data_IF_640244106804
#
_entry.id   IF_640244106804
#
_cell.length_a   1.000
_cell.length_b   1.000
_cell.length_c   1.000
_cell.angle_alpha   90.00
_cell.angle_beta   90.00
_cell.angle_gamma   90.00
#
_symmetry.space_group_name_H-M   'P 1'
#
loop_
_entity.id
_entity.type
_entity.pdbx_description
1 polymer ?
#
# COMPACT_ATOMS: atom_id res chain seq x y z
N UNK A 1 6.56 28.40 -14.05
CA UNK A 1 7.10 28.64 -12.69
C UNK A 1 6.79 26.92 -12.58
N UNK A 2 7.76 26.12 -12.27
CA UNK A 2 7.44 24.67 -11.63
C UNK A 2 8.38 24.77 -10.21
N UNK A 3 6.96 24.58 -9.88
CA UNK A 3 6.95 24.23 -8.52
C UNK A 3 7.13 22.80 -8.16
N UNK A 4 8.96 22.09 -7.89
CA UNK A 4 8.93 20.67 -7.86
C UNK A 4 8.56 20.51 -6.31
N UNK A 5 7.44 19.93 -6.67
CA UNK A 5 6.44 19.76 -5.42
C UNK A 5 7.49 18.49 -4.92
N UNK A 6 7.48 18.73 -3.48
CA UNK A 6 8.24 17.36 -2.62
C UNK A 6 7.36 16.11 -2.82
N UNK A 7 8.09 14.74 -2.88
CA UNK A 7 7.31 13.71 -2.47
C UNK A 7 6.43 13.73 -0.69
N UNK A 8 5.45 13.32 -0.88
CA UNK A 8 3.99 13.80 0.18
C UNK A 8 3.67 12.02 0.16
N UNK A 9 3.25 11.74 1.48
CA UNK A 9 2.62 10.26 1.40
C UNK A 9 1.70 10.49 0.72
N UNK A 10 0.97 9.20 0.76
CA UNK A 10 -0.38 8.95 0.32
C UNK A 10 -1.65 9.39 1.71
N UNK A 11 -2.42 9.50 1.32
CA UNK A 11 -3.36 9.56 2.83
C UNK A 11 -3.49 8.57 2.81
N UNK A 12 -4.55 8.14 4.33
CA UNK A 12 -4.52 7.36 5.23
C UNK A 12 -6.06 7.27 5.21
N UNK A 13 -6.63 7.67 4.30
CA UNK A 13 -8.42 7.64 4.28
C UNK A 13 -8.92 8.68 2.94
N UNK A 14 -9.94 8.17 2.44
CA UNK A 14 -10.76 8.82 1.15
C UNK A 14 -11.42 10.10 1.64
N UNK A 15 -11.99 10.16 2.75
CA UNK A 15 -12.28 11.58 3.53
C UNK A 15 -13.96 11.14 3.64
N UNK A 16 -14.39 9.88 3.47
CA UNK A 16 -15.88 9.10 4.49
C UNK A 16 -16.25 10.36 5.52
N UNK A 17 -17.40 10.41 5.60
CA UNK A 17 -17.38 10.85 6.74
C UNK A 17 -18.16 10.01 8.21
N UNK A 18 -18.38 8.78 7.62
CA UNK A 18 -18.67 7.69 8.39
C UNK A 18 -17.53 6.85 8.36
N UNK A 19 -16.61 6.83 7.78
CA UNK A 19 -15.18 5.50 7.94
C UNK A 19 -14.32 6.57 7.73
N UNK A 20 -13.71 7.36 8.17
CA UNK A 20 -12.56 8.56 8.26
C UNK A 20 -11.44 7.67 7.31
N UNK A 21 -11.29 6.48 7.91
CA UNK A 21 -9.98 5.83 7.95
C UNK A 21 -9.90 5.27 6.70
N UNK A 22 -11.16 4.38 6.32
CA UNK A 22 -11.07 3.42 5.05
C UNK A 22 -10.95 4.43 3.73
N UNK A 23 -9.92 3.05 2.88
CA UNK A 23 -9.39 3.85 2.09
C UNK A 23 -8.53 4.12 1.64
N UNK A 24 -7.50 4.36 0.70
CA UNK A 24 -5.97 4.95 1.08
C UNK A 24 -5.97 6.02 -0.28
N UNK A 25 -5.41 7.33 -0.43
CA UNK A 25 -5.41 8.13 -1.51
C UNK A 25 -3.41 8.59 -1.84
N UNK A 26 -3.40 8.96 -2.77
CA UNK A 26 -2.35 9.07 -3.30
C UNK A 26 -1.62 8.89 -4.64
N UNK A 27 -2.87 7.37 -4.89
CA UNK A 27 -2.27 6.34 -6.07
C UNK A 27 -3.95 5.86 -6.75
N UNK A 28 -3.96 5.13 -7.73
CA UNK A 28 -5.10 4.29 -8.38
C UNK A 28 -3.97 2.78 -8.21
N UNK A 29 -5.26 2.13 -8.07
CA UNK A 29 -4.96 0.50 -7.90
C UNK A 29 -5.41 0.23 -9.47
N UNK A 30 -3.99 -0.20 -10.31
CA UNK A 30 -4.64 -0.44 -11.18
C UNK A 30 -4.90 -2.53 -11.07
N UNK A 31 -4.19 -2.71 -10.64
CA UNK A 31 -4.01 -4.46 -10.65
C UNK A 31 -3.52 -5.08 -9.12
N UNK A 32 -4.54 -6.10 -9.11
CA UNK A 32 -4.16 -7.11 -8.10
C UNK A 32 -4.11 -8.14 -8.61
N UNK A 33 -2.96 -9.22 -8.55
CA UNK A 33 -2.57 -10.76 -9.12
C UNK A 33 -1.82 -11.10 -7.83
N UNK A 34 -2.68 -12.28 -7.47
CA UNK A 34 -3.27 -13.01 -6.14
C UNK A 34 -2.61 -14.22 -6.40
N UNK A 35 -1.49 -14.87 -5.80
CA UNK A 35 -0.48 -15.97 -5.88
C UNK A 35 -1.11 -16.35 -4.40
N UNK A 36 -1.94 -17.58 -3.99
CA UNK A 36 -2.81 -17.81 -2.69
C UNK A 36 -2.56 -19.59 -2.29
N UNK A 37 -1.87 -19.78 -1.72
CA UNK A 37 -2.45 -20.91 -0.87
C UNK A 37 -3.15 -21.11 0.09
N UNK A 38 -4.38 -22.18 0.42
CA UNK A 38 -5.31 -21.79 1.07
C UNK A 38 -5.41 -23.51 1.95
N UNK A 39 -5.28 -23.08 3.23
CA UNK A 39 -5.46 -24.77 3.84
C UNK A 39 -6.85 -24.10 4.63
N UNK A 40 -7.84 -24.11 4.64
CA UNK A 40 -9.40 -24.02 5.05
C UNK A 40 -9.43 -24.97 6.14
N UNK A 41 -9.09 -25.94 5.96
CA UNK A 41 -9.00 -27.01 7.06
C UNK A 41 -8.56 -26.28 8.42
N UNK A 42 -7.05 -26.08 8.49
CA UNK A 42 -6.56 -25.14 9.49
C UNK A 42 -6.49 -23.54 9.33
N UNK A 43 -7.46 -23.20 8.50
CA UNK A 43 -7.87 -21.62 8.65
C UNK A 43 -6.70 -21.13 8.01
N UNK A 44 -5.78 -21.36 7.52
CA UNK A 44 -4.41 -20.80 7.10
C UNK A 44 -3.95 -20.72 5.36
N UNK A 45 -3.66 -19.31 5.00
CA UNK A 45 -3.78 -18.85 4.08
C UNK A 45 -1.52 -18.53 3.83
N UNK A 46 -1.22 -18.74 2.68
CA UNK A 46 -0.32 -18.18 2.72
C UNK A 46 0.36 -17.44 1.01
N UNK A 47 1.02 -16.90 0.82
CA UNK A 47 0.88 -16.03 -0.50
C UNK A 47 1.43 -15.37 -1.17
N UNK A 48 1.45 -14.20 -2.04
CA UNK A 48 2.14 -13.16 -2.34
C UNK A 48 0.97 -12.41 -3.44
N UNK A 49 1.31 -11.44 -2.59
CA UNK A 49 0.50 -10.01 -3.79
C UNK A 49 0.79 -9.17 -4.10
N UNK A 50 1.28 -9.18 -5.65
CA UNK A 50 1.14 -8.42 -6.58
C UNK A 50 0.23 -6.73 -6.78
N UNK A 51 0.88 -6.01 -6.53
CA UNK A 51 -0.08 -4.79 -6.17
C UNK A 51 0.35 -3.85 -7.80
N UNK A 52 -0.65 -3.48 -8.80
CA UNK A 52 -0.23 -2.55 -9.80
C UNK A 52 -0.98 -1.15 -9.45
N UNK A 53 0.01 -0.18 -8.59
CA UNK A 53 -0.56 1.34 -8.59
C UNK A 53 0.26 2.29 -9.45
N UNK A 54 -0.61 3.03 -9.72
CA UNK A 54 -0.34 4.57 -10.34
C UNK A 54 -0.10 5.86 -9.58
N UNK A 55 0.81 6.13 -9.14
CA UNK A 55 1.10 7.40 -8.65
C UNK A 55 0.27 8.77 -9.12
N UNK A 56 -0.70 9.48 -8.26
CA UNK A 56 -1.29 10.59 -8.75
C UNK A 56 -0.27 12.27 -8.29
N UNK A 57 0.22 11.68 -7.64
CA UNK A 57 1.99 12.72 -7.05
C UNK A 57 2.98 11.79 -6.88
N UNK A 58 4.05 12.95 -6.62
CA UNK A 58 5.39 12.06 -6.17
C UNK A 58 5.09 11.61 -4.59
N UNK A 59 5.26 10.04 -4.36
CA UNK A 59 5.09 9.20 -3.21
C UNK A 59 6.13 9.19 -2.29
N UNK A 60 6.15 9.80 -0.87
CA UNK A 60 7.30 9.42 -0.35
C UNK A 60 6.83 7.73 0.56
N UNK A 61 5.49 7.98 0.67
CA UNK A 61 5.11 6.45 1.57
C UNK A 61 3.73 6.28 1.00
N UNK A 62 3.18 5.30 1.20
CA UNK A 62 1.68 5.15 0.78
C UNK A 62 1.03 4.20 1.78
N UNK A 63 -0.21 3.43 1.30
CA UNK A 63 -1.25 3.07 2.93
C UNK A 63 -1.66 2.14 2.19
N UNK A 64 -1.92 0.99 2.43
CA UNK A 64 -2.44 -0.16 2.17
C UNK A 64 -3.17 -1.07 3.48
N UNK A 65 -4.71 -1.01 3.35
CA UNK A 65 -5.41 -1.77 4.64
C UNK A 65 -4.92 -3.58 4.55
N UNK A 66 -4.12 -4.43 5.45
CA UNK A 66 -3.60 -5.09 5.84
C UNK A 66 -4.17 -5.29 6.90
N UNK A 67 -4.47 -7.02 7.23
CA UNK A 67 -5.38 -7.88 8.42
C UNK A 67 -3.97 -8.33 9.67
N UNK A 68 -4.56 -7.47 10.59
CA UNK A 68 -3.25 -7.85 11.60
C UNK A 68 -3.14 -9.20 11.88
N UNK A 69 -3.86 -9.97 11.70
CA UNK A 69 -4.02 -12.03 11.72
C UNK A 69 -3.21 -12.46 10.98
N UNK A 70 -2.34 -11.80 9.75
CA UNK A 70 -1.48 -12.16 8.69
C UNK A 70 0.16 -12.00 9.16
N UNK A 71 0.81 -12.40 9.12
CA UNK A 71 2.50 -12.00 9.12
C UNK A 71 2.30 -11.40 7.73
N UNK A 72 3.48 -10.73 7.80
CA UNK A 72 4.45 -10.17 6.59
C UNK A 72 5.51 -10.67 6.94
N UNK A 73 5.84 -11.46 5.33
CA UNK A 73 7.43 -11.84 5.52
C UNK A 73 8.36 -10.84 4.65
N UNK A 74 7.77 -10.07 3.65
CA UNK A 74 8.29 -8.96 2.89
C UNK A 74 7.56 -8.35 2.28
N UNK A 75 8.21 -6.83 1.98
CA UNK A 75 7.45 -5.85 1.15
C UNK A 75 8.42 -5.43 0.14
N UNK A 76 8.30 -5.34 -1.21
CA UNK A 76 9.04 -4.69 -2.24
C UNK A 76 8.75 -3.42 -3.18
N UNK A 77 8.73 -2.94 -3.68
CA UNK A 77 8.19 -2.01 -4.24
C UNK A 77 9.08 -1.41 -5.63
N UNK A 78 8.99 -1.89 -6.81
CA UNK A 78 9.70 -2.08 -7.94
C UNK A 78 10.93 -2.96 -7.75
N UNK A 79 10.39 -3.82 -7.42
CA UNK A 79 11.34 -4.89 -7.43
C UNK A 79 12.67 -4.61 -6.05
N UNK A 80 12.34 -3.23 -5.11
CA UNK A 80 13.66 -2.86 -4.28
C UNK A 80 12.80 -3.29 -2.92
N UNK A 81 13.34 -3.82 -2.12
CA UNK A 81 13.17 -4.23 -0.30
C UNK A 81 12.20 -3.01 -0.22
N UNK A 82 11.60 -2.51 0.73
CA UNK A 82 10.70 -1.47 1.06
C UNK A 82 10.56 -1.63 2.27
N UNK A 83 10.45 -0.67 3.57
CA UNK A 83 10.32 -0.67 4.98
C UNK A 83 8.33 -0.23 5.13
N UNK A 84 8.04 -1.34 6.39
CA UNK A 84 6.81 -1.14 6.25
C UNK A 84 6.17 -0.92 7.84
N UNK A 85 5.39 -0.27 8.42
CA UNK A 85 4.57 0.13 9.69
C UNK A 85 3.29 -0.33 9.67
N UNK A 86 2.79 -1.08 10.89
CA UNK A 86 1.24 -1.24 11.03
C UNK A 86 1.04 -0.42 11.71
N UNK A 87 0.16 0.30 11.13
CA UNK A 87 -0.58 1.34 12.10
C UNK A 87 -2.00 0.94 13.00
N UNK A 88 -2.86 1.97 13.25
CA UNK A 88 -4.22 1.12 14.35
C UNK A 88 -4.95 0.51 13.39
N UNK A 89 -5.70 -0.33 13.85
CA UNK A 89 -6.63 -1.05 12.82
C UNK A 89 -5.91 -2.52 11.56
N UNK A 90 -6.10 -1.58 10.71
CA UNK A 90 -5.99 -2.66 9.35
C UNK A 90 -4.67 -1.73 8.25
N UNK A 91 -4.31 -0.09 8.67
CA UNK A 91 -3.35 0.22 8.36
C UNK A 91 -2.08 -0.42 8.22
N UNK A 92 -1.39 -0.68 6.64
CA UNK A 92 -0.34 -0.99 6.78
C UNK A 92 0.52 0.01 5.77
N UNK A 93 1.05 1.15 6.35
CA UNK A 93 1.63 2.19 5.66
C UNK A 93 3.85 1.36 5.03
N UNK A 94 4.04 1.60 3.84
CA UNK A 94 4.62 1.06 3.18
C UNK A 94 5.40 2.42 2.56
N UNK A 95 7.08 2.43 3.21
CA UNK A 95 8.06 3.54 2.83
C UNK A 95 9.17 3.12 1.76
N UNK A 96 8.97 2.98 0.32
CA UNK A 96 9.60 2.57 -0.57
C UNK A 96 11.59 3.40 -0.73
N UNK A 97 12.42 2.69 -1.13
CA UNK A 97 13.91 3.53 -1.02
C UNK A 97 13.51 4.51 -1.17
N UNK A 98 13.45 4.76 -3.03
CA UNK A 98 13.05 5.86 -3.76
C UNK A 98 11.27 6.16 -4.07
N UNK A 99 11.54 7.33 -3.82
CA UNK A 99 10.21 8.55 -4.54
C UNK A 99 9.51 7.57 -5.67
N UNK A 100 7.95 7.13 -5.66
CA UNK A 100 7.50 6.84 -6.58
C UNK A 100 6.94 8.14 -6.95
N UNK A 101 7.36 8.66 -8.62
CA UNK A 101 6.67 9.78 -9.49
C UNK A 101 5.66 9.38 -9.73
N UNK A 102 4.76 10.48 -9.82
CA UNK A 102 3.23 10.35 -10.36
C UNK A 102 3.75 10.21 -11.79
N UNK A 103 2.87 9.35 -12.27
CA UNK A 103 2.82 8.72 -13.37
C UNK A 103 1.45 9.58 -14.23
N UNK A 104 1.31 10.14 -15.48
CA UNK A 104 0.49 10.49 -16.10
C UNK A 104 -0.79 9.82 -16.85
#
# INVERSE_FOLDING_TARGET
>A
MVITAWAMPGDSGIGDSYYPRAGNGGYDVQHYDLDIIADVSANRIEGVANITLQATHDLSAFNLEFTPELDILAVSVDDVAASYTRGISRELTITPMQTIPAES
#
